data_IF_623149648913
#
_entry.id   IF_623149648913
#
_cell.length_a   1.000
_cell.length_b   1.000
_cell.length_c   1.000
_cell.angle_alpha   90.00
_cell.angle_beta   90.00
_cell.angle_gamma   90.00
#
_symmetry.space_group_name_H-M   'P 1'
#
loop_
_entity.id
_entity.type
_entity.pdbx_description
1 polymer ?
#
# COMPACT_ATOMS: atom_id res chain seq x y z
N UNK A 1 53.84 61.36 -28.62
CA UNK A 1 52.28 60.48 -28.08
C UNK A 1 51.97 59.52 -28.32
N UNK A 2 52.27 59.10 -29.86
CA UNK A 2 51.71 57.80 -30.56
C UNK A 2 52.77 56.83 -29.68
N UNK A 3 54.25 56.73 -29.49
CA UNK A 3 54.77 55.56 -28.46
C UNK A 3 54.19 55.48 -27.34
N UNK A 4 53.73 56.04 -26.52
CA UNK A 4 52.58 56.05 -25.23
C UNK A 4 51.51 55.23 -25.21
N UNK A 5 50.81 55.83 -26.52
CA UNK A 5 49.89 54.57 -26.92
C UNK A 5 49.87 52.99 -26.90
N UNK A 6 50.78 52.87 -27.51
CA UNK A 6 51.39 51.27 -28.12
C UNK A 6 51.96 50.77 -26.83
N UNK A 7 52.52 51.51 -25.95
CA UNK A 7 53.22 50.64 -24.78
C UNK A 7 52.20 50.56 -23.99
N UNK A 8 51.25 51.31 -23.48
CA UNK A 8 49.87 51.13 -22.86
C UNK A 8 48.97 49.96 -23.21
N UNK A 9 48.93 50.00 -25.06
CA UNK A 9 48.08 48.88 -25.57
C UNK A 9 49.19 47.75 -25.15
N UNK A 10 50.02 47.67 -25.22
CA UNK A 10 50.86 46.51 -25.14
C UNK A 10 51.35 45.76 -23.81
N UNK A 11 50.89 46.62 -22.84
CA UNK A 11 50.90 46.07 -21.43
C UNK A 11 49.53 45.83 -20.92
N UNK A 12 47.89 45.77 -21.80
CA UNK A 12 46.95 45.49 -21.65
C UNK A 12 46.91 44.30 -21.86
N UNK A 13 47.34 44.11 -22.90
CA UNK A 13 47.41 42.62 -23.83
C UNK A 13 48.22 41.62 -22.61
N UNK A 14 49.33 42.49 -21.99
CA UNK A 14 50.41 40.80 -21.32
C UNK A 14 49.59 40.45 -20.13
N UNK A 15 48.56 41.37 -19.13
CA UNK A 15 47.57 40.24 -18.76
C UNK A 15 46.61 39.76 -19.53
N UNK A 16 47.15 38.40 -19.97
CA UNK A 16 46.34 37.41 -20.37
C UNK A 16 45.06 36.96 -19.42
N UNK A 17 43.87 36.75 -19.62
CA UNK A 17 42.34 36.42 -18.71
C UNK A 17 42.38 35.13 -19.34
N UNK A 18 43.16 34.37 -18.29
CA UNK A 18 42.84 32.51 -17.96
C UNK A 18 41.15 32.15 -17.83
N UNK A 19 41.02 32.04 -18.99
CA UNK A 19 39.41 31.60 -18.95
C UNK A 19 39.45 30.01 -18.54
N UNK A 20 38.57 29.73 -17.97
CA UNK A 20 38.57 28.33 -16.83
C UNK A 20 37.03 28.10 -17.44
N UNK A 21 36.98 26.81 -17.87
CA UNK A 21 36.46 26.25 -18.70
C UNK A 21 36.00 24.46 -18.04
N UNK A 22 35.48 23.94 -17.77
CA UNK A 22 35.26 22.39 -17.17
C UNK A 22 34.48 21.79 -18.17
N UNK A 23 34.59 20.65 -18.27
CA UNK A 23 33.79 19.54 -18.67
C UNK A 23 32.35 19.31 -18.34
N UNK A 24 31.34 19.94 -18.91
CA UNK A 24 30.00 19.26 -18.45
C UNK A 24 30.21 17.57 -18.95
N UNK A 25 30.12 16.85 -17.35
CA UNK A 25 29.28 15.66 -17.81
C UNK A 25 27.96 15.26 -16.89
N UNK A 26 27.00 15.18 -18.38
CA UNK A 26 26.02 14.61 -17.86
C UNK A 26 25.91 13.06 -17.41
N UNK A 27 24.60 13.56 -16.18
CA UNK A 27 23.96 12.59 -15.29
C UNK A 27 22.83 12.61 -14.76
N UNK A 28 22.49 10.90 -15.56
CA UNK A 28 20.93 11.12 -15.32
C UNK A 28 20.34 11.35 -14.20
N UNK A 29 19.05 11.95 -13.89
CA UNK A 29 18.63 11.81 -12.31
C UNK A 29 17.78 11.04 -11.81
N UNK A 30 17.37 10.07 -13.10
CA UNK A 30 16.81 8.74 -12.85
C UNK A 30 17.88 7.91 -12.44
N UNK A 31 17.48 6.36 -11.22
CA UNK A 31 18.88 5.94 -11.26
C UNK A 31 18.30 4.91 -12.15
N UNK A 32 17.45 4.53 -13.06
CA UNK A 32 17.12 3.49 -14.02
C UNK A 32 18.15 3.75 -14.91
N UNK A 33 19.12 4.73 -15.57
CA UNK A 33 19.92 5.10 -16.32
C UNK A 33 21.41 5.42 -15.86
N UNK A 34 21.63 5.25 -14.46
CA UNK A 34 23.20 5.12 -14.16
C UNK A 34 22.98 6.32 -13.11
N UNK A 35 22.29 6.89 -12.65
CA UNK A 35 21.65 8.09 -11.72
C UNK A 35 21.82 8.04 -10.56
N UNK A 36 21.80 8.42 -9.21
CA UNK A 36 21.82 8.35 -8.30
C UNK A 36 20.36 7.58 -7.48
N UNK A 37 21.09 6.40 -6.85
CA UNK A 37 20.10 5.61 -6.58
C UNK A 37 19.14 6.07 -4.79
N UNK A 38 19.75 7.68 -4.45
CA UNK A 38 19.17 8.01 -3.49
C UNK A 38 17.51 8.82 -3.98
N UNK A 39 17.55 8.84 -5.00
CA UNK A 39 16.80 9.72 -5.98
C UNK A 39 15.57 8.85 -6.24
N UNK A 40 15.43 7.90 -5.69
CA UNK A 40 14.78 6.79 -6.55
C UNK A 40 13.41 7.13 -5.55
N UNK A 41 13.52 7.15 -4.32
CA UNK A 41 12.47 7.28 -2.93
C UNK A 41 11.82 8.54 -3.67
N UNK A 42 12.27 9.84 -3.67
CA UNK A 42 11.43 11.07 -3.99
C UNK A 42 10.61 10.70 -4.88
N UNK A 43 11.53 10.21 -6.27
CA UNK A 43 11.13 10.01 -7.82
C UNK A 43 9.48 9.53 -7.72
N UNK A 44 9.82 8.03 -7.20
CA UNK A 44 8.48 7.10 -6.70
C UNK A 44 7.32 8.04 -6.09
N UNK A 45 7.96 9.22 -4.89
CA UNK A 45 6.82 9.28 -4.17
C UNK A 45 5.98 10.53 -5.06
N UNK A 46 7.28 11.08 -5.69
CA UNK A 46 6.57 12.51 -6.54
C UNK A 46 5.61 11.91 -7.78
N UNK A 47 6.09 10.53 -7.93
CA UNK A 47 5.27 9.87 -9.63
C UNK A 47 4.01 9.65 -8.57
N UNK A 48 4.02 8.82 -7.52
CA UNK A 48 2.48 8.47 -6.84
C UNK A 48 1.43 9.52 -6.62
N UNK A 49 2.04 10.22 -5.79
CA UNK A 49 1.17 11.81 -6.12
C UNK A 49 0.61 12.22 -6.71
N UNK A 50 1.01 12.43 -7.95
CA UNK A 50 0.56 12.51 -8.93
C UNK A 50 0.28 11.65 -10.04
N UNK A 51 -0.17 10.30 -9.83
CA UNK A 51 -0.43 9.85 -10.01
C UNK A 51 -1.96 9.73 -10.19
N UNK A 52 -2.96 10.19 -11.28
CA UNK A 52 -4.84 10.10 -11.22
C UNK A 52 -5.40 8.82 -11.83
N UNK A 53 -4.32 8.00 -11.96
CA UNK A 53 -4.84 6.42 -12.48
C UNK A 53 -4.89 5.37 -11.19
N UNK A 54 -5.85 6.22 -10.51
CA UNK A 54 -6.47 4.82 -9.18
C UNK A 54 -7.32 3.83 -10.66
N UNK A 55 -7.09 2.52 -10.18
CA UNK A 55 -7.79 1.55 -11.06
C UNK A 55 -9.19 1.61 -10.38
N UNK A 56 -9.79 2.68 -9.98
CA UNK A 56 -11.06 2.74 -10.08
C UNK A 56 -12.77 2.19 -11.56
N UNK A 57 -11.61 1.73 -12.08
CA UNK A 57 -12.81 1.23 -13.62
C UNK A 57 -13.82 -0.07 -13.00
N UNK A 58 -13.61 -0.06 -11.47
CA UNK A 58 -14.35 -1.33 -10.89
C UNK A 58 -14.37 -1.07 -9.87
N UNK A 59 -14.77 -0.32 -8.31
CA UNK A 59 -14.96 -0.40 -7.13
C UNK A 59 -13.43 0.31 -6.75
N UNK A 60 -13.66 0.77 -5.53
CA UNK A 60 -12.56 1.59 -4.73
C UNK A 60 -11.42 2.51 -5.26
N UNK A 61 -11.96 4.09 -5.55
CA UNK A 61 -11.07 5.00 -5.13
C UNK A 61 -11.15 5.38 -3.89
N UNK A 62 -10.38 4.93 -2.89
CA UNK A 62 -9.79 6.22 -1.75
C UNK A 62 -8.59 5.02 -1.12
N UNK A 63 -7.62 4.67 -1.56
CA UNK A 63 -6.74 4.03 -1.06
C UNK A 63 -5.13 4.97 -0.85
N UNK A 64 -5.32 6.24 -0.18
CA UNK A 64 -3.72 6.42 -0.18
C UNK A 64 -4.20 7.47 1.26
N UNK A 65 -5.50 6.96 1.96
CA UNK A 65 -5.80 8.11 3.02
C UNK A 65 -6.30 6.90 4.39
N UNK A 66 -6.40 5.90 3.93
CA UNK A 66 -7.22 4.38 4.60
C UNK A 66 -5.78 4.15 5.14
N UNK A 67 -4.95 3.85 5.18
CA UNK A 67 -3.82 2.81 5.83
C UNK A 67 -3.84 3.04 6.77
N UNK A 68 -3.50 4.82 7.65
CA UNK A 68 -3.03 4.64 9.03
C UNK A 68 -4.70 4.34 9.91
N UNK A 69 -6.11 4.06 9.46
CA UNK A 69 -7.19 4.19 10.39
C UNK A 69 -7.39 2.53 9.37
N UNK A 70 -7.20 1.88 9.00
CA UNK A 70 -7.37 0.52 7.83
C UNK A 70 -6.55 -0.16 9.16
N UNK A 71 -5.00 0.48 9.22
CA UNK A 71 -4.23 -0.48 10.00
C UNK A 71 -4.26 -0.45 11.46
N UNK A 72 -5.43 0.43 11.95
CA UNK A 72 -5.87 1.16 13.45
C UNK A 72 -6.82 -0.25 13.82
N UNK A 73 -7.65 0.16 12.11
CA UNK A 73 -9.15 -0.65 12.73
C UNK A 73 -8.50 -2.16 12.53
N UNK A 74 -7.89 -2.62 11.86
CA UNK A 74 -7.20 -4.34 11.17
C UNK A 74 -6.77 -4.44 12.89
N UNK A 75 -6.05 -3.44 13.66
CA UNK A 75 -5.11 -3.99 14.91
C UNK A 75 -5.80 -3.90 16.26
N UNK A 76 -7.43 -3.31 15.73
CA UNK A 76 -8.25 -3.18 17.02
C UNK A 76 -9.44 -4.76 16.84
N UNK A 77 -9.53 -4.83 15.36
CA UNK A 77 -10.44 -5.98 15.06
C UNK A 77 -9.81 -7.17 15.89
N UNK A 78 -8.15 -7.61 15.19
CA UNK A 78 -7.71 -8.62 15.81
C UNK A 78 -7.40 -8.65 17.24
N UNK A 79 -7.31 -7.28 17.91
CA UNK A 79 -7.04 -7.51 19.72
C UNK A 79 -8.55 -8.10 20.26
N UNK A 80 -9.77 -7.67 19.37
CA UNK A 80 -10.94 -7.82 19.85
C UNK A 80 -11.22 -8.82 19.45
N UNK A 81 -10.85 -9.71 18.33
CA UNK A 81 -11.13 -11.25 17.77
C UNK A 81 -10.32 -11.76 19.59
N UNK A 82 -9.41 -11.89 19.18
CA UNK A 82 -8.34 -12.37 20.27
C UNK A 82 -8.93 -12.25 21.75
N UNK A 83 -9.52 -11.34 22.16
CA UNK A 83 -10.23 -11.39 23.21
C UNK A 83 -11.54 -12.32 23.42
N UNK A 84 -12.24 -11.61 22.11
CA UNK A 84 -13.42 -12.63 22.11
C UNK A 84 -13.45 -13.77 22.09
N UNK A 85 -12.61 -14.73 21.06
CA UNK A 85 -11.89 -16.13 21.47
C UNK A 85 -11.91 -16.65 22.64
N UNK A 86 -10.65 -15.56 22.96
CA UNK A 86 -10.36 -15.93 24.74
C UNK A 86 -11.83 -16.28 25.86
N UNK A 87 -12.79 -15.55 25.02
CA UNK A 87 -13.86 -15.51 26.22
C UNK A 87 -14.89 -16.56 25.47
N UNK A 88 -14.85 -16.55 24.17
CA UNK A 88 -15.69 -17.83 23.60
C UNK A 88 -15.48 -19.04 24.24
N UNK A 89 -13.89 -19.45 24.11
CA UNK A 89 -13.43 -20.26 24.53
C UNK A 89 -13.31 -20.83 26.13
N UNK A 90 -13.27 -19.56 26.66
CA UNK A 90 -13.77 -19.65 28.66
C UNK A 90 -14.83 -19.40 28.58
N UNK A 91 -15.83 -19.17 28.31
CA UNK A 91 -16.83 -18.98 28.60
C UNK A 91 -18.47 -19.93 27.92
N UNK A 92 -18.21 -20.41 26.78
CA UNK A 92 -18.81 -21.16 26.17
C UNK A 92 -18.86 -21.99 25.52
N UNK A 93 -17.01 -22.81 25.75
CA UNK A 93 -16.74 -23.87 25.28
C UNK A 93 -16.88 -24.49 26.81
N UNK A 94 -17.70 -24.99 27.64
CA UNK A 94 -17.96 -25.73 28.24
C UNK A 94 -18.57 -27.08 27.71
N UNK A 95 -17.48 -27.87 27.31
CA UNK A 95 -18.26 -29.46 26.93
C UNK A 95 -18.94 -29.50 25.64
N UNK A 96 -19.22 -28.93 24.54
CA UNK A 96 -20.27 -28.95 23.45
C UNK A 96 -19.56 -28.73 22.15
N UNK A 97 -20.03 -29.65 21.54
CA UNK A 97 -19.51 -29.55 19.83
C UNK A 97 -20.71 -28.70 19.31
N UNK A 98 -20.37 -27.69 18.05
CA UNK A 98 -20.72 -27.46 17.36
C UNK A 98 -21.94 -27.88 16.62
N UNK A 99 -23.11 -27.58 16.98
CA UNK A 99 -24.51 -28.72 16.47
C UNK A 99 -24.59 -28.44 14.88
N UNK A 100 -25.11 -29.46 13.98
CA UNK A 100 -25.79 -29.15 13.19
C UNK A 100 -27.06 -28.29 12.79
N UNK A 101 -27.24 -27.45 12.13
CA UNK A 101 -28.64 -26.67 12.28
C UNK A 101 -28.82 -25.23 11.87
N UNK A 102 -29.81 -24.75 11.97
CA UNK A 102 -30.58 -23.55 10.86
C UNK A 102 -30.14 -22.76 12.57
N UNK A 103 -29.83 -21.20 11.74
CA UNK A 103 -29.49 -20.28 12.63
C UNK A 103 -29.89 -19.00 11.76
N UNK A 104 -30.89 -18.32 12.34
CA UNK A 104 -31.02 -16.83 11.62
C UNK A 104 -30.90 -15.75 12.70
N UNK A 105 -30.00 -14.71 11.72
CA UNK A 105 -29.37 -13.77 12.69
C UNK A 105 -30.02 -12.61 11.70
N UNK A 106 -31.11 -11.78 11.99
CA UNK A 106 -31.33 -10.61 11.45
C UNK A 106 -31.89 -11.17 10.08
N UNK A 107 -31.27 -10.20 8.88
CA UNK A 107 -31.43 -10.93 7.39
C UNK A 107 -30.33 -11.43 7.07
N UNK A 108 -29.98 -12.56 8.18
CA UNK A 108 -29.37 -13.41 7.47
C UNK A 108 -29.43 -15.13 7.99
N UNK A 109 -29.63 -15.92 7.09
CA UNK A 109 -30.07 -17.48 7.23
C UNK A 109 -28.81 -18.29 7.16
N UNK A 110 -28.55 -18.94 8.07
CA UNK A 110 -27.41 -19.71 7.74
C UNK A 110 -27.56 -21.05 8.28
N UNK A 111 -27.10 -22.06 7.52
CA UNK A 111 -27.67 -23.65 7.40
C UNK A 111 -26.36 -24.09 7.87
N UNK A 112 -26.08 -24.62 8.91
CA UNK A 112 -24.96 -25.74 9.07
C UNK A 112 -25.50 -26.73 8.91
N UNK A 113 -24.55 -27.49 7.90
CA UNK A 113 -24.50 -29.01 7.04
C UNK A 113 -23.09 -29.99 7.91
N UNK A 114 -23.38 -30.98 8.33
CA UNK A 114 -22.02 -31.72 8.35
C UNK A 114 -21.78 -32.31 7.19
N UNK A 115 -20.66 -32.18 6.72
CA UNK A 115 -20.35 -32.78 5.46
C UNK A 115 -19.27 -33.47 5.76
N UNK A 116 -19.22 -35.11 5.26
CA UNK A 116 -18.09 -35.49 5.22
C UNK A 116 -16.57 -35.44 5.64
N UNK A 117 -16.01 -34.81 6.58
CA UNK A 117 -14.65 -34.42 6.94
C UNK A 117 -14.77 -32.82 7.23
N UNK A 118 -16.03 -32.23 7.32
CA UNK A 118 -15.85 -30.67 8.02
C UNK A 118 -17.57 -30.19 8.60
N UNK A 119 -17.58 -28.79 8.40
CA UNK A 119 -18.70 -28.29 8.92
C UNK A 119 -18.99 -27.53 7.26
N UNK A 120 -19.93 -27.31 6.52
CA UNK A 120 -20.61 -26.81 5.35
C UNK A 120 -21.74 -25.74 6.33
N UNK A 121 -21.26 -24.28 5.79
CA UNK A 121 -22.18 -23.37 6.61
C UNK A 121 -22.63 -22.21 5.04
N UNK A 122 -23.92 -22.46 4.89
CA UNK A 122 -24.46 -21.70 3.53
C UNK A 122 -25.37 -20.75 4.09
N UNK A 123 -24.81 -19.40 3.77
CA UNK A 123 -25.08 -18.13 4.28
C UNK A 123 -26.01 -17.25 3.24
N UNK A 124 -27.49 -17.31 3.29
CA UNK A 124 -28.13 -16.33 2.46
C UNK A 124 -28.63 -15.27 3.38
N UNK A 125 -28.56 -14.46 2.20
CA UNK A 125 -29.08 -12.71 2.63
C UNK A 125 -30.09 -12.78 2.43
N UNK A 126 -31.10 -12.30 3.04
CA UNK A 126 -32.55 -12.07 2.57
C UNK A 126 -33.20 -11.14 2.10
N UNK A 127 -31.77 -9.94 2.34
CA UNK A 127 -32.10 -8.83 2.22
C UNK A 127 -31.11 -8.33 0.64
N UNK A 128 -30.26 -8.71 0.53
CA UNK A 128 -29.75 -8.39 -0.85
C UNK A 128 -29.46 -9.63 -1.40
N UNK A 129 -30.23 -11.08 -1.67
CA UNK A 129 -30.20 -12.01 -1.92
C UNK A 129 -29.34 -12.87 -2.51
N UNK A 130 -27.90 -12.24 -1.44
CA UNK A 130 -26.59 -12.76 -1.78
C UNK A 130 -26.43 -14.33 -1.07
N UNK A 131 -25.34 -15.17 -1.89
CA UNK A 131 -25.42 -16.55 -1.38
C UNK A 131 -23.90 -16.49 -1.24
N UNK A 132 -23.48 -16.73 0.11
CA UNK A 132 -21.86 -17.20 0.50
C UNK A 132 -21.73 -18.71 1.04
N UNK A 133 -20.76 -19.67 0.65
CA UNK A 133 -20.45 -20.75 1.03
C UNK A 133 -19.26 -21.01 1.83
N UNK A 134 -19.19 -21.36 2.93
CA UNK A 134 -17.87 -21.74 3.99
C UNK A 134 -17.96 -22.94 4.07
N UNK A 135 -16.68 -23.82 3.72
CA UNK A 135 -15.88 -24.90 4.10
C UNK A 135 -14.78 -24.99 5.49
N UNK A 136 -15.48 -25.30 6.48
CA UNK A 136 -14.88 -25.72 7.15
C UNK A 136 -13.80 -27.08 7.47
N UNK A 137 -12.42 -27.50 7.37
CA UNK A 137 -12.22 -28.98 7.03
C UNK A 137 -12.30 -29.21 8.56
N UNK A 138 -12.69 -30.78 8.89
CA UNK A 138 -12.69 -30.76 10.12
C UNK A 138 -10.74 -31.28 10.43
N UNK A 139 -10.48 -30.73 11.62
CA UNK A 139 -9.09 -31.36 12.30
C UNK A 139 -9.21 -32.87 12.00
N UNK A 140 -8.49 -33.71 11.48
CA UNK A 140 -7.97 -35.09 12.08
C UNK A 140 -7.56 -34.95 12.95
#
# INVERSE_FOLDING_TARGET
MKLFYTTTILFLTAFGFTLKAQQLVYKPINPAFGGDTFNYQWLLSSAAAQNQFDNNSGSSSFSSNSNSLSNFTDSLNRQLLSQLSTKLFGNQFGEGELKPGTYVFGSMYLEVTQANGGLLIKILNTGTGEQSEIIIPGQN
#
